data_IF_526080101011
#
_entry.id   IF_526080101011
#
_cell.length_a   1.000
_cell.length_b   1.000
_cell.length_c   1.000
_cell.angle_alpha   90.00
_cell.angle_beta   90.00
_cell.angle_gamma   90.00
#
_symmetry.space_group_name_H-M   'P 1'
#
loop_
_entity.id
_entity.type
_entity.pdbx_description
1 polymer ?
#
# COMPACT_ATOMS: atom_id res chain seq x y z
N UNK A 1 -5.08 -16.03 -13.19
CA UNK A 1 -4.84 -15.32 -12.03
C UNK A 1 -4.36 -13.79 -12.55
N UNK A 2 -5.28 -12.78 -12.00
CA UNK A 2 -4.88 -11.56 -12.88
C UNK A 2 -4.51 -10.60 -11.17
N UNK A 3 -3.31 -10.07 -11.27
CA UNK A 3 -3.17 -8.91 -10.05
C UNK A 3 -3.00 -7.69 -10.94
N UNK A 4 -3.97 -6.43 -10.13
CA UNK A 4 -3.74 -5.28 -10.38
C UNK A 4 -2.78 -4.59 -9.19
N UNK A 5 -1.94 -3.98 -9.55
CA UNK A 5 -1.04 -3.03 -8.65
C UNK A 5 -1.68 -1.69 -8.53
N UNK A 6 -1.93 -1.34 -7.10
CA UNK A 6 -2.15 -0.01 -6.80
C UNK A 6 -1.04 0.79 -6.62
N UNK A 7 -0.22 1.84 -6.91
CA UNK A 7 0.90 2.27 -6.52
C UNK A 7 0.55 3.64 -6.64
N UNK A 8 0.38 5.02 -5.19
CA UNK A 8 0.41 5.79 -5.45
C UNK A 8 1.79 6.55 -5.18
N UNK A 9 2.46 7.29 -5.90
CA UNK A 9 3.29 8.03 -5.62
C UNK A 9 3.62 9.52 -6.00
N UNK A 10 4.59 10.18 -5.12
CA UNK A 10 4.87 11.73 -4.50
C UNK A 10 6.16 12.00 -4.81
N UNK A 11 6.59 12.63 -5.85
CA UNK A 11 7.90 12.86 -6.19
C UNK A 11 8.83 11.62 -5.59
N UNK A 12 8.94 10.90 -6.59
CA UNK A 12 10.16 9.90 -6.28
C UNK A 12 10.81 9.63 -7.65
N UNK A 13 11.03 10.77 -8.26
CA UNK A 13 12.02 11.06 -9.31
C UNK A 13 13.70 9.75 -9.37
N UNK A 14 14.14 9.94 -8.19
CA UNK A 14 15.34 9.19 -7.85
C UNK A 14 15.18 7.91 -7.83
N UNK A 15 14.15 6.98 -7.40
CA UNK A 15 14.00 5.51 -6.78
C UNK A 15 12.75 5.02 -8.24
N UNK A 16 12.04 5.79 -8.79
CA UNK A 16 10.82 4.78 -9.72
C UNK A 16 11.43 4.38 -10.38
N UNK A 17 12.21 4.70 -11.70
CA UNK A 17 12.60 3.69 -12.29
C UNK A 17 13.11 2.22 -12.03
N UNK A 18 13.93 1.79 -10.39
CA UNK A 18 14.17 1.49 -9.75
C UNK A 18 13.16 0.45 -9.44
N UNK A 19 12.44 1.14 -8.99
CA UNK A 19 10.97 0.50 -8.32
C UNK A 19 10.10 -0.35 -9.63
N UNK A 20 10.11 0.80 -10.73
CA UNK A 20 8.92 -0.10 -11.61
C UNK A 20 9.51 -1.19 -12.55
N UNK A 21 10.83 -0.95 -12.67
CA UNK A 21 11.69 -2.27 -13.11
C UNK A 21 11.54 -3.66 -12.19
N UNK A 22 11.82 -3.27 -10.82
CA UNK A 22 11.76 -4.47 -10.12
C UNK A 22 10.12 -5.21 -9.67
N UNK A 23 9.33 -3.82 -10.05
CA UNK A 23 7.59 -4.26 -9.58
C UNK A 23 6.95 -5.30 -10.86
N UNK A 24 7.67 -4.49 -11.87
CA UNK A 24 7.10 -5.42 -13.29
C UNK A 24 7.70 -6.75 -13.69
N UNK A 25 9.11 -6.79 -13.49
CA UNK A 25 9.61 -8.06 -13.59
C UNK A 25 8.99 -9.46 -12.36
N UNK A 26 8.95 -8.80 -11.07
CA UNK A 26 7.85 -9.54 -10.15
C UNK A 26 6.94 -10.36 -10.51
N UNK A 27 5.83 -9.07 -11.35
CA UNK A 27 4.64 -9.39 -11.58
C UNK A 27 4.43 -10.64 -12.95
N UNK A 28 5.18 -10.56 -13.80
CA UNK A 28 5.78 -10.91 -14.92
C UNK A 28 5.72 -12.09 -14.34
N UNK A 29 6.66 -12.66 -13.56
CA UNK A 29 7.27 -13.77 -13.29
C UNK A 29 5.76 -14.75 -12.16
N UNK A 30 5.40 -13.80 -11.38
CA UNK A 30 3.89 -14.25 -10.69
C UNK A 30 2.32 -14.48 -11.68
N UNK A 31 2.32 -13.56 -12.25
CA UNK A 31 1.30 -13.30 -12.83
C UNK A 31 1.19 -14.33 -14.48
N UNK A 32 -0.10 -14.86 -14.49
CA UNK A 32 -0.01 -15.32 -15.77
C UNK A 32 -0.93 -13.85 -16.74
N UNK A 33 -1.53 -12.52 -16.11
CA UNK A 33 -1.28 -11.38 -16.23
C UNK A 33 -1.85 -10.15 -14.97
N UNK A 34 -1.36 -9.21 -15.71
CA UNK A 34 -0.99 -8.20 -14.35
C UNK A 34 -1.71 -6.89 -15.42
N UNK A 35 -2.25 -6.02 -14.39
CA UNK A 35 -1.98 -4.63 -14.68
C UNK A 35 -1.30 -3.97 -13.26
N UNK A 36 -0.44 -2.79 -13.58
CA UNK A 36 -0.09 -1.62 -12.64
C UNK A 36 -0.28 -0.11 -12.76
N UNK A 37 -1.43 0.01 -11.72
CA UNK A 37 -1.79 1.81 -11.98
C UNK A 37 -0.92 2.35 -10.94
N UNK A 38 -0.03 3.71 -11.72
CA UNK A 38 0.39 4.60 -10.79
C UNK A 38 -0.30 5.68 -10.58
N UNK A 39 -1.03 5.89 -9.92
CA UNK A 39 -1.76 7.33 -9.33
C UNK A 39 -0.42 8.72 -8.88
N UNK A 40 0.26 9.09 -9.89
CA UNK A 40 0.97 9.90 -9.52
C UNK A 40 0.74 11.24 -9.32
N UNK A 41 1.34 11.92 -8.51
CA UNK A 41 1.21 13.36 -7.91
C UNK A 41 2.44 13.73 -7.56
N UNK A 42 2.55 15.25 -7.87
CA UNK A 42 3.67 15.81 -7.70
C UNK A 42 4.21 16.69 -9.41
N UNK A 43 5.46 17.23 -9.39
CA UNK A 43 6.15 18.08 -10.37
C UNK A 43 7.30 17.54 -10.93
N UNK A 44 8.37 16.47 -10.15
CA UNK A 44 9.68 16.30 -10.18
C UNK A 44 9.34 15.56 -11.73
N UNK A 45 10.62 14.97 -11.85
CA UNK A 45 10.44 14.09 -13.14
C UNK A 45 9.94 12.61 -13.04
N UNK A 46 8.98 11.88 -11.83
CA UNK A 46 8.45 11.24 -12.07
C UNK A 46 7.47 10.76 -13.07
N UNK A 47 6.71 11.63 -13.18
CA UNK A 47 5.25 11.36 -14.29
C UNK A 47 6.33 11.11 -15.73
N UNK A 48 7.02 11.77 -16.43
CA UNK A 48 8.05 11.85 -17.93
C UNK A 48 8.49 10.20 -17.26
N UNK A 49 9.33 9.36 -16.47
CA UNK A 49 9.45 8.46 -16.50
C UNK A 49 8.58 7.39 -16.54
N UNK A 50 7.51 7.49 -15.78
CA UNK A 50 6.20 6.45 -15.88
C UNK A 50 5.84 6.71 -16.94
N UNK A 51 5.38 7.70 -18.13
CA UNK A 51 4.82 7.96 -19.01
C UNK A 51 5.79 6.88 -20.23
N UNK A 52 7.22 7.23 -20.08
CA UNK A 52 7.63 6.41 -20.86
C UNK A 52 7.56 4.79 -20.70
N UNK A 53 7.67 4.14 -19.29
CA UNK A 53 7.44 2.68 -19.43
C UNK A 53 5.99 2.75 -19.95
N UNK A 54 5.06 3.55 -19.76
CA UNK A 54 3.34 2.89 -19.83
C UNK A 54 3.46 3.11 -21.49
N UNK A 55 4.58 3.86 -22.73
CA UNK A 55 4.47 3.67 -23.80
C UNK A 55 4.75 2.23 -24.15
N UNK A 56 5.66 1.89 -23.00
CA UNK A 56 5.87 0.02 -23.57
C UNK A 56 5.55 -0.77 -23.71
N UNK A 57 5.06 -0.33 -22.38
CA UNK A 57 4.47 -1.71 -21.49
C UNK A 57 2.50 -1.01 -21.66
N UNK A 58 1.93 -1.85 -22.43
CA UNK A 58 0.39 -1.23 -21.76
C UNK A 58 -0.27 -2.06 -20.81
N UNK A 59 0.19 -2.55 -20.06
CA UNK A 59 -0.41 -3.24 -18.73
C UNK A 59 0.15 -2.08 -17.42
N UNK A 60 1.02 -1.06 -18.11
CA UNK A 60 0.97 0.35 -17.06
C UNK A 60 0.41 1.17 -17.37
N UNK A 61 -0.61 1.49 -16.47
CA UNK A 61 -1.37 2.99 -16.24
C UNK A 61 -1.09 3.64 -15.74
N UNK A 62 -0.83 5.18 -16.14
CA UNK A 62 -0.73 6.15 -15.15
C UNK A 62 -2.21 7.43 -14.84
N UNK A 63 -2.10 7.48 -14.18
CA UNK A 63 -3.17 8.40 -13.49
C UNK A 63 -2.14 9.47 -12.51
N UNK A 64 -2.24 10.88 -13.37
CA UNK A 64 -1.83 11.69 -12.88
C UNK A 64 -2.54 12.83 -12.45
N UNK A 65 -2.11 13.59 -10.94
CA UNK A 65 -2.73 14.82 -10.73
C UNK A 65 -1.94 15.63 -9.93
N UNK A 66 -1.74 16.78 -11.03
CA UNK A 66 -0.75 18.01 -10.44
C UNK A 66 -0.87 18.77 -9.23
N UNK A 67 -2.35 18.59 -8.81
CA UNK A 67 -2.62 18.85 -7.82
C UNK A 67 -2.55 17.60 -6.24
N UNK A 68 -1.85 18.25 -4.81
CA UNK A 68 -1.91 16.61 -4.45
C UNK A 68 -3.10 16.14 -3.78
N UNK A 69 -3.26 14.92 -4.08
CA UNK A 69 -4.45 14.45 -3.56
C UNK A 69 -4.80 13.99 -2.30
N UNK A 70 -3.51 13.72 -2.12
CA UNK A 70 -2.97 12.86 -0.30
C UNK A 70 -3.05 11.50 -0.77
N UNK A 71 -2.45 10.72 0.15
CA UNK A 71 -2.39 9.08 -0.23
C UNK A 71 -3.88 8.61 -0.03
N UNK A 72 -4.39 8.46 1.09
CA UNK A 72 -5.71 8.29 0.95
C UNK A 72 -6.41 8.38 0.14
N UNK A 73 -6.67 9.58 -0.96
CA UNK A 73 -7.46 9.32 -2.02
C UNK A 73 -6.72 9.08 -3.35
N UNK A 74 -5.41 9.31 -3.25
CA UNK A 74 -4.59 8.55 -4.58
C UNK A 74 -5.44 7.13 -4.34
N UNK A 75 -5.08 6.39 -3.57
CA UNK A 75 -5.40 4.65 -3.25
C UNK A 75 -7.06 4.69 -3.55
N UNK A 76 -7.94 5.08 -3.08
CA UNK A 76 -9.24 5.03 -3.73
C UNK A 76 -9.05 5.34 -5.09
N UNK A 77 -8.67 6.31 -5.33
CA UNK A 77 -8.63 6.67 -6.78
C UNK A 77 -8.19 5.49 -7.86
N UNK A 78 -6.77 4.95 -7.83
CA UNK A 78 -6.40 3.99 -8.14
C UNK A 78 -6.89 2.61 -7.91
N UNK A 79 -7.87 2.41 -6.80
CA UNK A 79 -8.81 1.04 -6.62
C UNK A 79 -10.28 1.45 -7.51
N UNK A 80 -10.35 3.01 -7.67
CA UNK A 80 -11.40 2.63 -8.63
C UNK A 80 -11.09 2.81 -10.60
N UNK A 81 -10.14 2.05 -10.69
CA UNK A 81 -9.35 1.77 -11.95
C UNK A 81 -9.51 0.40 -12.40
N UNK A 82 -9.33 0.05 -11.22
CA UNK A 82 -9.36 -1.35 -11.41
C UNK A 82 -10.04 -2.46 -12.88
N UNK A 83 -9.54 -3.23 -13.33
CA UNK A 83 -10.56 -3.91 -14.05
C UNK A 83 -11.47 -5.03 -13.71
N UNK A 84 -12.40 -4.54 -14.28
CA UNK A 84 -13.16 -6.11 -13.82
C UNK A 84 -12.96 -7.77 -13.37
N UNK A 85 -11.27 -7.98 -14.10
CA UNK A 85 -10.99 -9.05 -14.24
C UNK A 85 -10.13 -9.16 -13.36
N UNK A 86 -9.93 -8.38 -12.24
CA UNK A 86 -8.79 -9.07 -11.32
C UNK A 86 -9.42 -9.90 -9.93
N UNK A 87 -8.05 -10.61 -9.85
CA UNK A 87 -8.13 -11.39 -8.91
C UNK A 87 -7.79 -10.80 -7.53
N UNK A 88 -6.76 -10.28 -7.90
CA UNK A 88 -6.46 -9.83 -6.36
C UNK A 88 -5.64 -8.45 -6.74
N UNK A 89 -5.73 -7.42 -5.11
CA UNK A 89 -5.13 -6.16 -5.53
C UNK A 89 -4.60 -6.30 -4.77
N UNK A 90 -2.63 -5.81 -4.97
CA UNK A 90 -1.43 -5.40 -4.71
C UNK A 90 -1.19 -3.74 -4.20
N UNK A 91 -1.13 -3.66 -3.13
CA UNK A 91 -0.63 -2.05 -2.28
C UNK A 91 0.77 -2.03 -2.24
N UNK A 92 1.17 -1.37 -2.57
CA UNK A 92 2.78 -0.91 -1.57
C UNK A 92 3.39 0.80 -2.09
N UNK A 93 4.06 0.81 -0.82
CA UNK A 93 4.50 2.33 -1.48
C UNK A 93 5.70 2.30 -2.57
N UNK A 94 6.09 3.12 -3.52
CA UNK A 94 7.58 3.29 -4.71
C UNK A 94 8.92 3.82 -4.04
N UNK A 95 9.12 3.78 -2.19
CA UNK A 95 10.14 4.44 -2.17
C UNK A 95 11.22 2.95 -1.97
N UNK A 96 11.08 1.97 -2.31
CA UNK A 96 12.30 0.70 -2.42
C UNK A 96 11.97 0.20 -0.36
N UNK A 97 11.41 1.01 0.08
CA UNK A 97 11.70 0.22 1.62
C UNK A 97 10.55 -1.38 1.84
N UNK A 98 10.17 -1.18 0.95
CA UNK A 98 9.60 -2.68 0.61
C UNK A 98 10.01 -3.16 -0.58
N UNK A 99 10.31 -5.01 -0.86
CA UNK A 99 11.32 -5.33 -1.69
C UNK A 99 9.74 -6.01 -2.84
N UNK A 100 10.01 -5.60 -4.17
CA UNK A 100 8.76 -6.67 -5.18
C UNK A 100 8.98 -8.27 -4.87
N UNK A 101 10.21 -8.39 -4.78
CA UNK A 101 10.54 -9.71 -4.69
C UNK A 101 9.33 -10.71 -3.63
N UNK A 102 9.44 -9.95 -3.17
CA UNK A 102 8.53 -10.38 -1.79
C UNK A 102 6.98 -10.28 -2.37
N UNK A 103 6.44 -9.78 -3.15
CA UNK A 103 4.82 -10.14 -3.47
C UNK A 103 4.25 -12.03 -3.53
N UNK A 104 5.42 -12.63 -4.07
CA UNK A 104 5.34 -14.23 -3.96
C UNK A 104 5.03 -14.27 -2.64
N UNK A 105 5.77 -13.83 -1.38
CA UNK A 105 5.37 -14.78 -0.39
C UNK A 105 3.67 -13.79 0.50
N UNK A 106 3.36 -13.03 -0.54
CA UNK A 106 2.04 -12.30 0.28
C UNK A 106 1.01 -13.54 -0.48
N UNK A 107 1.10 -13.22 -1.33
CA UNK A 107 0.01 -14.07 -2.65
C UNK A 107 0.10 -14.90 -2.83
N UNK A 108 0.83 -16.03 -2.01
CA UNK A 108 1.16 -17.41 -0.70
C UNK A 108 0.05 -17.88 0.11
N UNK A 109 0.00 -16.82 0.89
CA UNK A 109 -0.60 -16.70 2.12
C UNK A 109 -1.95 -15.60 1.49
N UNK A 110 -2.49 -15.82 0.65
CA UNK A 110 -3.74 -14.88 0.25
C UNK A 110 -4.95 -16.44 -0.30
N UNK A 111 -4.04 -17.29 -0.19
CA UNK A 111 -5.21 -18.58 -0.37
C UNK A 111 -5.81 -18.76 0.65
N UNK A 112 -5.67 -18.61 2.10
CA UNK A 112 -6.28 -18.75 3.02
C UNK A 112 -7.03 -17.30 3.65
N UNK A 113 -6.65 -16.23 3.11
CA UNK A 113 -7.30 -14.91 3.42
C UNK A 113 -7.20 -13.89 2.66
N UNK A 114 -8.64 -13.09 3.02
CA UNK A 114 -9.08 -12.05 2.30
C UNK A 114 -8.03 -10.55 1.87
N UNK A 115 -7.62 -10.78 2.90
CA UNK A 115 -6.14 -9.19 3.12
C UNK A 115 -5.25 -9.94 3.58
N UNK A 116 -3.86 -9.79 2.98
CA UNK A 116 -2.83 -10.61 3.47
C UNK A 116 -1.57 -8.95 3.54
N UNK A 117 -1.10 -8.92 5.10
CA UNK A 117 -0.23 -7.83 5.12
C UNK A 117 0.96 -8.01 5.66
N UNK A 118 2.15 -7.41 4.58
CA UNK A 118 3.42 -7.66 4.95
C UNK A 118 3.89 -6.97 6.04
N UNK A 119 4.46 -7.64 7.24
CA UNK A 119 4.69 -7.32 8.62
C UNK A 119 5.86 -6.75 8.87
N UNK A 120 6.18 -5.51 8.95
CA UNK A 120 7.39 -5.26 9.04
C UNK A 120 8.10 -5.47 10.64
N UNK A 121 7.45 -5.42 11.57
CA UNK A 121 7.50 -5.85 13.21
C UNK A 121 8.10 -7.67 13.37
N UNK A 122 7.88 -8.31 12.56
CA UNK A 122 8.52 -10.02 12.10
C UNK A 122 9.72 -9.66 11.12
N UNK A 123 10.10 -8.91 10.72
CA UNK A 123 11.17 -9.07 9.87
C UNK A 123 12.53 -9.44 10.74
N UNK A 124 13.17 -10.14 10.35
CA UNK A 124 14.18 -10.91 10.32
C UNK A 124 15.18 -9.73 9.45
N UNK A 125 16.15 -9.01 10.00
CA UNK A 125 16.57 -7.91 8.87
C UNK A 125 16.30 -6.41 8.40
N UNK A 126 15.77 -6.01 9.92
CA UNK A 126 15.25 -4.91 9.67
C UNK A 126 17.26 -4.28 9.57
N UNK A 127 17.64 -3.81 8.73
CA UNK A 127 18.70 -2.87 8.12
C UNK A 127 18.40 -1.60 8.06
N UNK A 128 18.54 -0.95 9.41
CA UNK A 128 18.36 0.15 10.29
C UNK A 128 17.71 0.22 10.94
N UNK A 129 17.73 1.49 12.07
CA UNK A 129 16.66 1.53 12.58
C UNK A 129 16.20 3.17 12.33
N UNK A 130 14.72 2.92 12.35
CA UNK A 130 14.05 3.59 12.62
C UNK A 130 14.07 4.76 14.02
N UNK A 131 13.86 5.78 13.77
CA UNK A 131 14.01 6.96 14.86
C UNK A 131 13.67 6.16 15.93
N UNK A 132 13.75 6.29 17.36
CA UNK A 132 13.15 5.98 18.15
C UNK A 132 11.78 6.09 18.64
N UNK A 133 11.74 7.63 18.54
CA UNK A 133 9.77 8.39 18.04
C UNK A 133 9.49 8.05 17.04
N UNK A 134 9.57 8.07 15.77
CA UNK A 134 8.66 6.75 14.99
C UNK A 134 8.50 6.07 15.02
N UNK A 135 9.18 4.70 15.62
CA UNK A 135 8.83 3.41 16.22
C UNK A 135 7.76 3.58 17.50
N UNK A 136 7.98 4.32 18.01
CA UNK A 136 6.92 4.84 19.72
C UNK A 136 5.64 4.72 19.29
N UNK A 137 5.62 6.35 18.21
CA UNK A 137 4.09 6.32 17.35
C UNK A 137 3.26 5.48 16.65
N UNK A 138 4.54 4.94 15.85
CA UNK A 138 3.83 3.49 14.79
C UNK A 138 3.40 2.51 16.04
N UNK A 139 3.77 2.23 16.34
CA UNK A 139 4.10 1.02 17.83
C UNK A 139 2.42 1.66 18.59
N UNK A 140 2.44 2.27 19.34
CA UNK A 140 1.11 3.27 19.85
C UNK A 140 -0.21 2.71 19.13
N UNK A 141 0.14 3.44 17.72
CA UNK A 141 -1.15 3.36 16.35
C UNK A 141 -1.39 2.01 15.86
N UNK A 142 -0.17 1.35 16.17
CA UNK A 142 -0.35 -0.50 15.86
C UNK A 142 -1.55 -1.33 16.96
N UNK A 143 -1.04 -0.61 18.54
CA UNK A 143 -2.16 -0.79 19.49
C UNK A 143 -3.44 -0.56 19.78
N UNK A 144 -3.62 0.71 19.35
CA UNK A 144 -4.37 1.10 19.44
C UNK A 144 -5.67 0.43 18.36
N UNK A 145 -5.43 0.86 17.13
CA UNK A 145 -6.30 0.08 16.10
C UNK A 145 -6.71 -1.43 16.18
N UNK A 146 -5.39 -2.13 16.52
CA UNK A 146 -5.51 -3.61 17.08
C UNK A 146 -6.48 -4.18 18.16
N UNK A 147 -6.49 -3.43 19.23
CA UNK A 147 -7.14 -3.37 20.73
C UNK A 147 -8.74 -2.73 19.75
N UNK A 148 -8.87 -2.24 19.78
CA UNK A 148 -10.13 -1.30 19.10
C UNK A 148 -11.27 -2.01 18.01
N UNK A 149 -10.23 -2.52 17.05
CA UNK A 149 -10.97 -3.33 15.95
C UNK A 149 -10.97 -4.74 15.99
N UNK A 150 -9.93 -5.63 16.92
CA UNK A 150 -9.91 -6.71 17.18
C UNK A 150 -8.67 -7.12 15.74
N UNK A 151 -8.30 -6.47 15.20
CA UNK A 151 -7.63 -6.65 14.04
C UNK A 151 -6.28 -7.86 14.32
N UNK A 152 -6.45 -9.47 13.71
CA UNK A 152 -5.15 -10.01 14.04
C UNK A 152 -3.67 -9.73 13.29
N UNK A 153 -3.92 -8.36 12.49
CA UNK A 153 -2.41 -8.17 11.77
C UNK A 153 -1.36 -7.23 13.04
N UNK A 154 0.12 -7.50 13.34
CA UNK A 154 0.62 -7.03 14.00
C UNK A 154 0.93 -5.43 13.23
N UNK A 155 0.78 -5.27 12.29
CA UNK A 155 1.43 -3.77 11.34
C UNK A 155 -0.05 -3.16 10.56
N UNK A 156 -0.81 -2.75 11.29
CA UNK A 156 -1.85 -2.28 10.44
C UNK A 156 -1.81 -0.86 9.85
N UNK A 157 -0.19 -0.22 9.54
CA UNK A 157 0.54 1.08 8.79
C UNK A 157 1.12 0.40 7.70
N UNK A 158 1.62 -0.63 7.52
CA UNK A 158 2.28 -1.33 6.38
C UNK A 158 1.26 -0.74 5.39
N UNK A 159 2.21 -0.33 4.17
CA UNK A 159 0.99 -0.25 2.72
C UNK A 159 1.41 -1.24 1.82
N UNK A 160 2.47 -2.68 2.18
CA UNK A 160 2.70 -3.27 1.30
C UNK A 160 1.26 -4.59 1.57
N UNK A 161 0.31 -4.77 1.10
CA UNK A 161 -0.47 -5.96 0.96
C UNK A 161 -1.36 -5.99 -0.12
N UNK A 162 -1.54 -7.77 -0.14
CA UNK A 162 -2.33 -8.50 -0.93
C UNK A 162 -4.03 -8.66 -0.81
N UNK A 163 -4.92 -7.76 -1.45
CA UNK A 163 -6.43 -8.40 -1.24
C UNK A 163 -7.07 -8.69 -1.97
N UNK A 164 -7.98 -9.71 -1.77
CA UNK A 164 -8.86 -10.36 -2.95
C UNK A 164 -9.37 -9.22 -3.57
N UNK A 165 -10.34 -9.58 -4.68
CA UNK A 165 -10.97 -8.31 -5.32
C UNK A 165 -12.06 -8.12 -4.76
N UNK A 166 -12.48 -9.33 -3.60
CA UNK A 166 -13.87 -8.86 -3.55
C UNK A 166 -13.85 -8.21 -1.84
N UNK A 167 -12.47 -8.48 -1.66
CA UNK A 167 -12.61 -7.58 -0.10
C UNK A 167 -12.17 -5.43 -0.76
N UNK A 168 -11.51 -5.59 -1.87
CA UNK A 168 -11.63 -4.30 -2.33
C UNK A 168 -12.84 -3.89 -2.46
N UNK A 169 -13.73 -4.57 -3.73
CA UNK A 169 -15.00 -4.24 -3.61
C UNK A 169 -16.22 -3.75 -2.79
N UNK A 170 -16.05 -4.90 -1.64
CA UNK A 170 -16.99 -4.42 -0.60
C UNK A 170 -16.36 -3.09 0.27
N UNK A 171 -15.56 -2.41 -0.28
CA UNK A 171 -15.15 -0.82 0.95
C UNK A 171 -14.56 0.11 0.07
N UNK A 172 -13.93 -0.33 -1.29
CA UNK A 172 -13.55 1.12 -1.64
C UNK A 172 -14.64 2.00 -1.62
N UNK A 173 -15.50 2.00 -2.00
CA UNK A 173 -16.43 3.40 -2.23
C UNK A 173 -16.68 3.84 -0.24
N UNK A 174 -17.01 3.30 0.18
CA UNK A 174 -16.85 3.39 2.13
C UNK A 174 -15.43 4.10 2.45
N UNK A 175 -14.11 4.08 1.22
CA UNK A 175 -13.05 4.84 2.29
C UNK A 175 -13.11 6.29 2.29
N UNK A 176 -12.46 7.00 3.57
CA UNK A 176 -12.95 8.85 3.64
C UNK A 176 -11.45 8.98 4.45
N UNK A 177 -10.47 8.08 4.42
CA UNK A 177 -9.36 8.96 4.66
C UNK A 177 -8.72 9.60 3.41
N UNK A 178 -7.99 11.07 4.33
CA UNK A 178 -7.46 11.57 3.15
C UNK A 178 -5.83 10.99 2.95
N UNK A 179 -5.04 10.67 3.94
CA UNK A 179 -3.69 10.56 4.42
C UNK A 179 -2.97 8.72 4.73
N UNK A 180 -2.13 8.64 5.12
CA UNK A 180 -1.76 7.63 5.42
C UNK A 180 -2.86 6.82 6.10
N UNK A 181 -3.98 6.92 6.73
CA UNK A 181 -4.74 6.41 8.09
C UNK A 181 -5.09 5.64 6.80
N UNK A 182 -5.07 5.28 5.89
CA UNK A 182 -6.14 4.63 4.56
C UNK A 182 -6.19 3.47 4.77
N UNK A 183 -4.75 3.29 5.25
CA UNK A 183 -3.96 1.61 5.23
C UNK A 183 -4.80 0.84 6.41
N UNK A 184 -4.88 1.77 8.06
CA UNK A 184 -5.58 1.01 8.43
C UNK A 184 -6.99 1.32 8.67
N UNK A 185 -7.66 2.55 7.86
CA UNK A 185 -9.18 1.95 7.49
C UNK A 185 -9.77 0.67 6.72
N UNK A 186 -8.80 0.40 5.76
CA UNK A 186 -9.28 -0.61 4.60
C UNK A 186 -9.39 -1.99 5.29
N UNK A 187 -8.25 -1.99 6.59
CA UNK A 187 -8.22 -3.33 7.13
C UNK A 187 -9.71 -3.43 8.83
N UNK A 188 -9.59 -2.56 8.89
CA UNK A 188 -10.85 -2.17 9.42
C UNK A 188 -12.26 -2.41 9.04
N UNK A 189 -11.94 -1.83 7.89
CA UNK A 189 -13.63 -2.01 6.91
C UNK A 189 -13.73 -3.39 6.71
N UNK A 190 -12.84 -4.26 5.93
CA UNK A 190 -12.26 -5.51 5.89
C UNK A 190 -12.90 -6.06 6.75
N UNK A 191 -12.41 -6.44 8.14
CA UNK A 191 -12.69 -7.15 9.84
C UNK A 191 -13.93 -6.61 9.66
N UNK A 192 -14.78 -5.44 9.69
CA UNK A 192 -16.42 -5.42 9.83
C UNK A 192 -16.87 -6.31 9.32
N UNK A 193 -17.03 -6.33 7.96
CA UNK A 193 -17.38 -6.93 6.75
C UNK A 193 -17.11 -8.76 6.94
N UNK A 194 -16.19 -8.64 8.24
CA UNK A 194 -16.32 -10.54 8.49
C UNK A 194 -15.60 -10.88 7.50
N UNK A 195 -14.56 -10.44 6.95
CA UNK A 195 -13.29 -10.88 6.29
C UNK A 195 -12.49 -11.08 6.99
N UNK A 196 -11.72 -12.13 6.52
CA UNK A 196 -9.98 -13.05 6.93
C UNK A 196 -9.08 -11.96 6.60
N UNK A 197 -8.09 -11.54 7.79
CA UNK A 197 -7.00 -11.06 7.40
C UNK A 197 -5.56 -12.12 8.18
N UNK A 198 -4.99 -12.08 6.98
CA UNK A 198 -3.44 -13.20 7.53
C UNK A 198 -2.21 -11.82 7.65
N UNK A 199 -1.10 -12.43 7.66
CA UNK A 199 -0.12 -11.23 7.91
C UNK A 199 0.99 -12.58 7.45
N UNK A 200 2.07 -11.63 6.78
CA UNK A 200 3.77 -12.19 6.85
C UNK A 200 4.73 -11.79 6.93
N UNK A 201 5.78 -12.04 7.26
CA UNK A 201 7.12 -11.39 7.47
C UNK A 201 7.61 -10.25 6.33
N UNK A 202 7.90 -9.93 6.15
CA UNK A 202 8.83 -9.03 5.06
C UNK A 202 10.11 -8.29 5.54
N UNK A 203 10.76 -8.05 4.71
CA UNK A 203 11.99 -7.44 4.70
C UNK A 203 11.82 -5.87 4.52
N UNK A 204 12.28 -4.82 5.24
CA UNK A 204 11.79 -3.52 4.96
C UNK A 204 13.75 -2.90 5.86
N UNK A 205 13.91 -2.39 4.11
CA UNK A 205 15.14 -1.40 4.19
C UNK A 205 15.08 -0.06 4.36
N UNK A 206 15.51 0.75 4.49
CA UNK A 206 15.56 2.50 5.26
C UNK A 206 15.62 2.82 3.47
N UNK A 207 14.86 3.76 3.16
CA UNK A 207 15.19 4.35 2.00
C UNK A 207 16.94 4.37 1.63
N UNK A 208 16.89 4.12 0.15
CA UNK A 208 18.03 4.64 -0.51
C UNK A 208 18.38 6.19 -0.67
N UNK A 209 17.17 6.62 -1.11
CA UNK A 209 17.31 7.83 -1.52
C UNK A 209 15.83 8.56 -1.20
N UNK A 210 15.95 10.25 -0.87
CA UNK A 210 14.52 11.09 -1.07
C UNK A 210 14.53 10.77 0.34
N UNK A 211 13.25 11.99 0.96
CA UNK A 211 12.99 11.74 1.98
C UNK A 211 11.85 11.48 2.78
N UNK A 212 11.52 11.37 3.50
CA UNK A 212 9.91 10.70 4.15
C UNK A 212 9.13 12.23 4.36
N UNK A 213 7.88 11.83 3.67
CA UNK A 213 6.54 12.90 3.44
C UNK A 213 5.92 12.77 4.60
N UNK A 214 5.78 11.85 5.88
CA UNK A 214 4.81 11.42 6.77
C UNK A 214 5.06 13.08 7.58
N UNK A 215 4.31 13.18 7.84
CA UNK A 215 3.79 14.24 8.91
C UNK A 215 3.35 13.58 10.18
N UNK A 216 3.77 13.45 11.13
CA UNK A 216 3.36 12.88 12.11
C UNK A 216 1.90 13.32 12.95
N UNK A 217 2.37 15.27 12.91
CA UNK A 217 1.16 15.70 13.34
C UNK A 217 -0.38 15.20 13.03
N UNK A 218 -0.20 15.46 11.74
CA UNK A 218 -1.54 15.16 10.70
C UNK A 218 -1.86 14.01 10.41
N UNK A 219 -0.85 12.97 10.32
CA UNK A 219 -1.15 11.42 10.34
C UNK A 219 -2.07 11.21 12.06
N UNK A 220 -1.48 11.82 13.02
CA UNK A 220 -1.81 11.05 14.15
C UNK A 220 -3.50 11.86 14.47
N UNK A 221 -4.11 12.91 14.05
CA UNK A 221 -5.16 13.64 14.11
C UNK A 221 -5.95 12.97 13.11
N UNK A 222 -5.66 12.15 11.72
CA UNK A 222 -6.15 11.24 10.81
C UNK A 222 -6.31 10.22 11.75
N UNK A 223 -5.61 9.66 12.24
CA UNK A 223 -6.14 8.27 12.84
C UNK A 223 -6.95 8.20 13.60
N UNK A 224 -6.80 9.53 14.88
CA UNK A 224 -8.15 9.60 16.07
C UNK A 224 -9.35 9.79 15.23
N UNK A 225 -9.25 10.97 14.42
CA UNK A 225 -10.51 11.07 13.40
C UNK A 225 -11.19 9.72 13.33
N UNK A 226 -10.34 8.63 12.45
CA UNK A 226 -10.99 7.73 11.86
C UNK A 226 -11.33 6.83 13.14
N UNK A 227 -10.65 6.74 14.37
CA UNK A 227 -11.02 5.58 15.34
C UNK A 227 -12.09 5.95 15.92
N UNK A 228 -12.70 7.56 16.31
CA UNK A 228 -14.11 8.04 15.68
C UNK A 228 -15.24 7.75 15.34
N UNK A 229 -14.88 7.63 13.99
CA UNK A 229 -15.79 7.68 13.50
C UNK A 229 -16.43 6.20 12.74
N UNK A 230 -15.03 4.99 12.79
CA UNK A 230 -15.33 3.90 12.55
C UNK A 230 -15.58 2.89 14.15
N UNK A 231 -15.45 3.20 14.90
CA UNK A 231 -16.49 2.71 16.58
C UNK A 231 -17.81 3.08 16.16
N UNK A 232 -18.30 3.88 15.88
CA UNK A 232 -19.89 4.54 16.05
C UNK A 232 -20.33 4.42 14.59
#
# INVERSE_FOLDING_TARGET
MKISAVIPVYNEEEVIDEFSHRLVASLERLAGDYEVIFVVEGTDGTLSKLEQLSSTNPRVKVDYHEKRLGLGKAFKRGLCLLGDDTDFVLTMDADLNHHPEEIERLLRAADDSDVVVGCRSRARGMVGELPFFKRMVSGATNWVVRKTFRIPSSDVTSGFRVYSARAVESVRDELTSKNFEVAAELLIRVKKKGMTIGEVPITFTPRPRGTSKLSFLRSGIGYARLLVKLRF
#
